data_IF_136899233073
#
_entry.id   IF_136899233073
#
_cell.length_a   1.000
_cell.length_b   1.000
_cell.length_c   1.000
_cell.angle_alpha   90.00
_cell.angle_beta   90.00
_cell.angle_gamma   90.00
#
_symmetry.space_group_name_H-M   'P 1'
#
loop_
_entity.id
_entity.type
_entity.pdbx_description
1 polymer ?
#
# COMPACT_ATOMS: atom_id res chain seq x y z
N UNK A 1 13.44 -11.62 21.08
CA UNK A 1 12.63 -11.19 19.97
C UNK A 1 11.53 -11.56 20.32
N UNK A 2 10.87 -10.56 20.08
CA UNK A 2 9.34 -10.51 20.28
C UNK A 2 8.43 -11.66 18.99
N UNK A 3 7.69 -12.46 19.15
CA UNK A 3 6.88 -13.31 18.46
C UNK A 3 6.07 -12.06 17.90
N UNK A 4 5.94 -12.67 16.58
CA UNK A 4 4.69 -11.66 15.77
C UNK A 4 3.15 -11.82 16.91
N UNK A 5 2.87 -11.05 17.02
CA UNK A 5 1.28 -11.03 17.75
C UNK A 5 0.19 -11.77 16.74
N UNK A 6 -0.21 -12.66 17.19
CA UNK A 6 -0.91 -13.81 16.42
C UNK A 6 -2.28 -13.10 15.20
N UNK A 7 -1.69 -13.52 14.01
CA UNK A 7 -2.86 -12.45 13.10
C UNK A 7 -4.06 -13.15 13.71
N UNK A 8 -4.85 -12.06 13.99
CA UNK A 8 -6.73 -12.03 14.26
C UNK A 8 -7.05 -12.40 12.92
N UNK A 9 -7.64 -13.57 12.73
CA UNK A 9 -8.47 -13.67 11.70
C UNK A 9 -9.76 -13.03 11.92
N UNK A 10 -10.49 -11.92 11.62
CA UNK A 10 -11.96 -11.47 11.82
C UNK A 10 -12.61 -12.62 11.34
N UNK A 11 -13.79 -13.37 11.88
CA UNK A 11 -14.31 -14.03 11.88
C UNK A 11 -15.74 -13.81 10.92
N UNK A 12 -15.71 -12.78 10.34
CA UNK A 12 -16.33 -12.33 9.32
C UNK A 12 -15.26 -11.27 8.55
N UNK A 13 -16.16 -11.57 6.76
CA UNK A 13 -15.34 -10.65 5.94
C UNK A 13 -15.94 -9.38 6.02
N UNK A 14 -14.80 -8.30 5.88
CA UNK A 14 -14.67 -6.85 6.14
C UNK A 14 -16.03 -6.49 5.39
N UNK A 15 -16.68 -5.58 5.66
CA UNK A 15 -17.89 -4.97 5.61
C UNK A 15 -17.50 -3.94 4.95
N UNK A 16 -17.31 -2.92 3.27
CA UNK A 16 -17.09 -1.52 3.29
C UNK A 16 -18.33 -0.60 4.53
N UNK A 17 -18.07 0.08 4.90
CA UNK A 17 -19.25 1.33 5.57
C UNK A 17 -19.08 2.41 4.80
N UNK A 18 -20.24 2.94 4.77
CA UNK A 18 -20.27 4.23 4.02
C UNK A 18 -20.36 5.72 5.12
N UNK A 19 -20.02 5.66 6.17
CA UNK A 19 -20.00 6.21 7.49
C UNK A 19 -18.99 6.36 8.43
N UNK A 20 -18.01 7.46 8.25
CA UNK A 20 -17.14 7.56 8.95
C UNK A 20 -17.27 8.48 10.18
N UNK A 21 -18.21 8.93 10.31
CA UNK A 21 -18.50 10.13 11.49
C UNK A 21 -17.44 11.17 11.26
N UNK A 22 -17.24 11.83 12.51
CA UNK A 22 -16.40 13.12 12.16
C UNK A 22 -14.68 12.60 12.29
N UNK A 23 -14.22 14.05 11.94
CA UNK A 23 -12.62 13.58 11.52
C UNK A 23 -12.10 13.59 13.63
N UNK A 24 -10.97 12.81 12.97
CA UNK A 24 -10.59 12.81 14.59
C UNK A 24 -9.73 13.41 15.02
N UNK A 25 -9.54 14.77 13.80
CA UNK A 25 -8.69 15.83 14.98
C UNK A 25 -9.89 16.99 14.59
N UNK A 26 -9.74 17.46 15.51
CA UNK A 26 -10.49 18.87 15.88
C UNK A 26 -10.71 20.11 14.86
N UNK A 27 -9.35 20.18 14.72
CA UNK A 27 -8.75 21.34 13.68
C UNK A 27 -7.90 20.85 12.78
N UNK A 28 -7.10 21.86 11.97
CA UNK A 28 -6.47 21.33 10.90
C UNK A 28 -5.11 21.86 11.67
N UNK A 29 -4.87 22.90 12.71
CA UNK A 29 -3.62 22.80 13.45
C UNK A 29 -3.51 21.33 14.13
N UNK A 30 -4.40 20.75 14.75
CA UNK A 30 -3.97 19.64 15.98
C UNK A 30 -3.82 18.48 14.79
N UNK A 31 -4.30 18.54 13.49
CA UNK A 31 -3.96 17.25 12.41
C UNK A 31 -2.36 17.87 12.00
N UNK A 32 -1.69 19.09 11.89
CA UNK A 32 -0.44 19.45 11.36
C UNK A 32 0.49 19.02 12.59
N UNK A 33 0.18 19.31 13.87
CA UNK A 33 1.10 18.97 14.88
C UNK A 33 1.07 17.70 14.86
N UNK A 34 -0.07 16.86 15.17
CA UNK A 34 -0.04 15.20 15.12
C UNK A 34 0.94 14.37 13.93
N UNK A 35 0.57 15.37 12.96
CA UNK A 35 1.47 14.67 11.93
C UNK A 35 2.82 14.96 11.21
N UNK A 36 3.21 16.27 12.26
CA UNK A 36 4.68 15.99 12.63
C UNK A 36 5.30 15.47 13.52
N UNK A 37 4.72 14.93 15.10
CA UNK A 37 4.97 14.00 15.59
C UNK A 37 5.15 12.53 15.29
N UNK A 38 4.10 11.93 13.85
CA UNK A 38 4.33 11.18 13.26
C UNK A 38 5.47 10.89 12.14
N UNK A 39 5.13 11.85 11.58
CA UNK A 39 6.46 12.22 10.60
C UNK A 39 8.05 11.95 11.31
N UNK A 40 8.39 12.47 12.42
CA UNK A 40 9.54 12.37 13.47
C UNK A 40 9.42 10.77 13.71
N UNK A 41 8.49 10.25 13.98
CA UNK A 41 8.46 8.58 14.41
C UNK A 41 8.92 8.00 13.22
N UNK A 42 8.45 7.93 12.44
CA UNK A 42 8.41 7.51 11.23
C UNK A 42 10.26 7.78 10.26
N UNK A 43 10.55 8.73 10.33
CA UNK A 43 12.43 9.05 10.38
C UNK A 43 13.01 8.48 11.08
N UNK A 44 12.72 7.92 12.63
CA UNK A 44 13.39 7.07 13.76
C UNK A 44 13.30 6.04 12.86
N UNK A 45 12.48 5.15 13.00
CA UNK A 45 11.84 3.82 12.10
C UNK A 45 12.51 4.23 10.90
N UNK A 46 12.54 4.64 9.99
CA UNK A 46 13.68 4.85 8.91
C UNK A 46 14.74 4.53 9.31
N UNK A 47 15.31 5.19 10.47
CA UNK A 47 17.14 5.12 10.65
C UNK A 47 17.52 3.77 11.17
N UNK A 48 16.32 3.16 12.16
CA UNK A 48 16.48 1.96 12.94
C UNK A 48 16.45 0.97 11.40
N UNK A 49 15.59 0.82 10.58
CA UNK A 49 15.68 -0.33 9.85
C UNK A 49 17.13 -0.28 8.91
N UNK A 50 17.34 1.00 8.53
CA UNK A 50 18.47 1.22 7.74
C UNK A 50 20.21 0.71 8.49
N UNK A 51 20.11 0.86 9.61
CA UNK A 51 21.17 0.57 11.00
C UNK A 51 21.06 -0.97 11.26
N UNK A 52 19.70 -1.54 11.30
CA UNK A 52 19.55 -3.04 11.56
C UNK A 52 19.78 -3.93 9.74
N UNK A 53 19.79 -3.27 8.74
CA UNK A 53 19.58 -3.96 7.23
C UNK A 53 18.00 -4.39 7.50
N UNK A 54 16.99 -4.15 7.93
CA UNK A 54 16.10 -4.19 7.69
C UNK A 54 14.85 -3.46 6.39
N UNK A 55 14.15 -4.47 6.53
CA UNK A 55 13.08 -3.95 5.08
C UNK A 55 12.08 -4.06 5.19
N UNK A 56 11.20 -2.90 4.54
CA UNK A 56 9.77 -2.90 4.89
C UNK A 56 8.81 -2.68 3.43
N UNK A 57 7.91 -3.01 2.63
CA UNK A 57 7.22 -2.57 1.80
C UNK A 57 5.81 -2.71 2.04
N UNK A 58 5.83 -1.31 1.62
CA UNK A 58 4.04 -0.60 1.78
C UNK A 58 3.41 -0.51 0.85
N UNK A 59 2.50 -1.44 0.96
CA UNK A 59 1.44 -1.46 -0.11
C UNK A 59 0.21 0.01 0.40
N UNK A 60 -0.28 0.86 -0.96
CA UNK A 60 -0.98 1.43 -1.08
C UNK A 60 -2.32 0.98 -2.12
N UNK A 61 -3.17 0.48 -1.76
CA UNK A 61 -4.80 -0.11 -2.44
C UNK A 61 -5.84 0.95 -1.95
N UNK A 62 -6.89 1.25 -3.09
CA UNK A 62 -7.96 2.23 -2.52
C UNK A 62 -8.81 2.49 -3.24
N UNK A 63 -9.90 2.88 -3.35
CA UNK A 63 -10.89 4.05 -4.34
C UNK A 63 -9.80 4.64 -5.33
N UNK A 64 -10.27 5.34 -6.42
CA UNK A 64 -9.63 6.39 -7.41
C UNK A 64 -10.58 7.90 -6.50
N UNK A 65 -9.53 8.56 -6.29
CA UNK A 65 -9.42 10.12 -5.95
C UNK A 65 -9.57 10.15 -4.14
N UNK A 66 -9.44 8.68 -3.59
CA UNK A 66 -9.16 8.25 -1.80
C UNK A 66 -8.13 8.81 -1.38
N UNK A 67 -7.48 9.57 -2.18
CA UNK A 67 -6.16 10.49 -1.29
C UNK A 67 -4.80 9.79 -1.19
N UNK A 68 -4.25 8.54 -1.78
CA UNK A 68 -3.57 7.78 -2.20
C UNK A 68 -1.97 8.83 -2.26
N UNK A 69 -1.82 9.14 -2.98
CA UNK A 69 -0.93 10.54 -3.34
C UNK A 69 -0.83 10.98 -2.96
N UNK A 70 -1.78 11.64 -1.54
CA UNK A 70 -1.92 12.49 -0.33
C UNK A 70 -0.99 12.17 0.26
N UNK A 71 -1.39 10.99 1.03
CA UNK A 71 -0.54 10.39 2.13
C UNK A 71 0.68 9.78 1.89
N UNK A 72 0.75 8.99 0.28
CA UNK A 72 2.22 9.06 0.01
C UNK A 72 3.56 9.94 0.24
N UNK A 73 2.99 11.05 -0.31
CA UNK A 73 3.54 12.68 -0.24
C UNK A 73 3.71 12.81 1.57
N UNK A 74 3.21 12.84 2.33
CA UNK A 74 2.94 12.96 3.72
C UNK A 74 3.90 12.11 4.48
N UNK A 75 3.70 10.98 3.70
CA UNK A 75 4.72 9.69 4.41
C UNK A 75 6.49 10.43 3.82
N UNK A 76 6.85 10.68 2.72
CA UNK A 76 7.82 11.08 2.30
C UNK A 76 8.50 12.44 2.72
N UNK A 77 7.69 13.23 3.03
CA UNK A 77 8.44 14.44 3.15
C UNK A 77 9.39 15.08 4.48
N UNK A 78 9.50 14.13 5.35
CA UNK A 78 10.62 14.34 6.17
C UNK A 78 11.70 12.70 6.12
N UNK A 79 11.10 11.72 5.42
CA UNK A 79 12.45 10.86 5.05
C UNK A 79 13.37 10.97 4.33
N UNK A 80 14.66 10.12 4.96
CA UNK A 80 15.99 10.41 3.90
C UNK A 80 15.43 9.82 2.76
N UNK A 81 15.51 10.28 1.67
CA UNK A 81 15.34 9.58 -0.02
C UNK A 81 16.15 8.77 -0.23
N UNK A 82 17.30 8.61 0.15
CA UNK A 82 18.50 7.36 -0.07
C UNK A 82 17.72 5.82 0.95
N UNK A 83 16.92 6.09 1.72
CA UNK A 83 16.47 5.03 2.29
C UNK A 83 14.94 4.56 1.72
N UNK A 84 14.42 5.56 1.07
CA UNK A 84 12.88 5.28 0.97
C UNK A 84 12.66 5.39 -0.76
N UNK A 85 11.92 4.54 -1.33
CA UNK A 85 11.85 5.11 -2.81
C UNK A 85 10.05 4.41 -3.15
N UNK A 86 9.32 5.10 -3.81
CA UNK A 86 8.15 4.77 -4.65
C UNK A 86 7.82 4.28 -5.71
N UNK A 87 7.37 3.12 -5.91
CA UNK A 87 6.99 2.88 -7.15
C UNK A 87 5.64 2.76 -7.86
N UNK A 88 5.17 3.73 -8.42
CA UNK A 88 4.09 3.76 -8.99
C UNK A 88 3.51 3.49 -9.85
N UNK A 89 2.44 1.85 -10.13
CA UNK A 89 2.20 0.76 -10.57
C UNK A 89 1.47 1.29 -11.74
N UNK A 90 1.58 1.59 -13.35
CA UNK A 90 1.35 1.92 -14.20
C UNK A 90 0.78 0.26 -14.78
N UNK A 91 0.46 0.33 -15.91
CA UNK A 91 -0.01 -0.55 -17.07
C UNK A 91 1.14 -1.46 -17.47
N UNK A 92 1.37 -2.47 -17.07
CA UNK A 92 2.99 -3.42 -17.94
C UNK A 92 3.01 -2.76 -18.93
N UNK A 93 4.35 -2.86 -18.77
CA UNK A 93 5.05 -2.55 -20.40
C UNK A 93 4.59 -3.97 -21.33
N UNK A 94 5.14 -4.03 -22.55
CA UNK A 94 4.88 -5.33 -23.90
C UNK A 94 5.84 -6.33 -23.03
N UNK A 95 7.56 -6.21 -22.65
CA UNK A 95 8.06 -6.92 -22.40
C UNK A 95 7.36 -7.61 -21.06
N UNK A 96 6.69 -7.04 -19.90
CA UNK A 96 6.44 -7.61 -18.99
C UNK A 96 5.36 -8.21 -19.07
N UNK A 97 4.62 -8.20 -20.20
CA UNK A 97 3.49 -8.51 -20.64
C UNK A 97 3.81 -10.05 -20.88
N UNK A 98 4.59 -10.16 -21.56
CA UNK A 98 5.03 -11.67 -22.08
C UNK A 98 5.82 -12.44 -20.68
N UNK A 99 5.73 -11.99 -19.25
CA UNK A 99 5.84 -13.13 -18.37
C UNK A 99 5.37 -12.76 -16.86
N UNK A 100 5.53 -13.59 -16.14
CA UNK A 100 4.14 -13.81 -15.05
C UNK A 100 4.06 -12.51 -14.23
N UNK A 101 2.89 -11.92 -14.36
CA UNK A 101 2.43 -10.77 -13.98
C UNK A 101 3.09 -10.09 -12.36
N UNK A 102 3.83 -11.02 -11.43
CA UNK A 102 4.54 -11.06 -10.60
C UNK A 102 5.79 -10.29 -10.79
N UNK A 103 6.64 -10.41 -11.75
CA UNK A 103 8.26 -10.38 -12.68
C UNK A 103 8.17 -9.07 -11.79
N UNK A 104 7.49 -7.63 -12.44
CA UNK A 104 7.53 -6.04 -12.24
C UNK A 104 7.63 -6.10 -11.07
N UNK A 105 6.64 -6.52 -10.09
CA UNK A 105 7.06 -6.35 -8.49
C UNK A 105 8.18 -7.18 -8.00
N UNK A 106 8.27 -8.16 -8.43
CA UNK A 106 9.92 -8.48 -7.91
C UNK A 106 10.98 -7.67 -8.30
N UNK A 107 11.16 -7.61 -9.56
CA UNK A 107 11.80 -6.42 -9.92
C UNK A 107 12.43 -4.94 -8.72
N UNK A 108 11.14 -4.76 -8.02
CA UNK A 108 10.93 -3.21 -6.88
C UNK A 108 10.76 -3.81 -5.56
N UNK A 109 11.71 -5.37 -5.55
CA UNK A 109 11.55 -5.54 -3.70
C UNK A 109 12.42 -5.06 -3.19
N UNK A 110 12.41 -4.21 -1.95
CA UNK A 110 13.20 -3.45 -0.89
C UNK A 110 14.60 -3.94 -0.62
N UNK A 111 15.55 -3.33 -0.93
CA UNK A 111 16.72 -3.93 -0.77
C UNK A 111 17.45 -3.50 1.25
N UNK A 112 18.20 -4.75 1.83
CA UNK A 112 18.59 -4.21 3.04
C UNK A 112 19.22 -2.52 3.40
N UNK A 113 18.19 -2.71 4.27
CA UNK A 113 18.29 -1.20 5.16
C UNK A 113 17.18 -0.05 4.20
N UNK A 114 16.56 -0.23 3.57
CA UNK A 114 15.21 0.28 2.54
C UNK A 114 13.66 0.26 2.98
N UNK A 115 13.35 1.01 2.58
CA UNK A 115 11.23 1.02 2.31
C UNK A 115 11.31 0.91 0.89
N UNK A 116 9.85 0.15 0.78
CA UNK A 116 9.86 0.90 -0.99
C UNK A 116 8.25 0.75 -0.20
N UNK A 117 7.71 2.05 -1.33
CA UNK A 117 5.87 2.39 -1.39
C UNK A 117 6.00 1.62 -2.65
N UNK A 118 4.81 1.12 -2.43
CA UNK A 118 3.83 0.65 -3.55
C UNK A 118 2.72 1.77 -3.66
N UNK A 119 2.59 2.67 -4.80
CA UNK A 119 1.13 3.18 -5.21
C UNK A 119 0.70 2.39 -6.15
N UNK A 120 -0.51 1.51 -5.61
CA UNK A 120 -1.37 0.56 -6.85
C UNK A 120 0.02 -0.72 -6.51
N UNK A 121 -0.38 -1.98 -7.06
CA UNK A 121 0.45 -2.73 -6.40
C UNK A 121 0.00 -4.15 -7.45
N UNK A 122 0.59 -4.90 -7.13
CA UNK A 122 0.25 -6.72 -7.72
C UNK A 122 -0.96 -7.15 -7.44
N UNK A 123 -1.71 -5.95 -6.57
CA UNK A 123 -3.46 -6.47 -5.88
C UNK A 123 -3.80 -6.35 -7.40
N UNK A 124 -3.63 -5.29 -8.02
CA UNK A 124 -4.14 -5.09 -9.50
C UNK A 124 -5.12 -6.13 -9.87
N UNK A 125 -4.64 -7.00 -10.00
CA UNK A 125 -4.53 -8.80 -10.56
C UNK A 125 -6.04 -9.32 -10.30
N UNK A 126 -6.66 -8.88 -9.15
CA UNK A 126 -7.92 -9.34 -8.22
C UNK A 126 -8.42 -7.61 -7.81
N UNK A 127 -8.36 -6.70 -8.60
CA UNK A 127 -8.70 -5.48 -8.11
C UNK A 127 -9.58 -5.11 -9.66
N UNK A 128 -8.68 -4.12 -10.52
CA UNK A 128 -9.07 -3.55 -11.51
C UNK A 128 -9.15 -4.46 -12.93
N UNK A 129 -7.97 -5.37 -12.87
CA UNK A 129 -8.07 -6.22 -13.74
C UNK A 129 -9.46 -7.68 -13.85
N UNK A 130 -9.75 -7.57 -12.37
CA UNK A 130 -11.21 -8.31 -11.98
C UNK A 130 -12.07 -7.69 -12.96
N UNK A 131 -12.13 -6.13 -12.29
CA UNK A 131 -13.43 -5.76 -12.59
C UNK A 131 -13.81 -4.92 -13.87
N UNK A 132 -12.59 -4.87 -14.73
CA UNK A 132 -12.84 -4.26 -16.08
C UNK A 132 -12.67 -5.20 -16.92
N UNK A 133 -12.32 -6.79 -16.21
CA UNK A 133 -11.99 -7.96 -17.38
C UNK A 133 -11.17 -8.00 -18.47
N UNK A 134 -10.25 -6.91 -17.98
CA UNK A 134 -8.70 -7.04 -18.36
C UNK A 134 -8.25 -8.51 -19.11
N UNK A 135 -8.23 -9.51 -17.60
CA UNK A 135 -8.65 -10.99 -17.70
C UNK A 135 -9.03 -11.72 -17.47
N UNK A 136 -8.77 -13.04 -18.15
CA UNK A 136 -10.42 -13.95 -17.90
C UNK A 136 -10.34 -14.74 -16.35
N UNK A 137 -11.41 -15.23 -15.69
CA UNK A 137 -12.10 -15.17 -14.47
C UNK A 137 -10.76 -16.59 -13.61
N UNK A 138 -10.21 -17.58 -14.42
CA UNK A 138 -9.19 -18.43 -13.91
C UNK A 138 -8.20 -17.69 -13.79
N UNK A 139 -7.51 -16.38 -14.59
CA UNK A 139 -6.27 -16.09 -14.15
C UNK A 139 -6.17 -14.94 -12.52
N UNK A 140 -7.43 -14.34 -12.81
CA UNK A 140 -7.74 -13.86 -11.29
C UNK A 140 -7.78 -14.24 -10.24
N UNK A 141 -8.56 -15.66 -10.26
CA UNK A 141 -8.50 -16.28 -9.27
C UNK A 141 -7.64 -16.99 -8.67
N UNK A 142 -6.85 -17.60 -9.68
CA UNK A 142 -5.78 -17.89 -8.81
C UNK A 142 -4.63 -17.06 -8.84
N UNK A 143 -5.04 -15.62 -8.95
CA UNK A 143 -4.10 -14.30 -8.41
C UNK A 143 -4.16 -14.77 -7.06
N UNK A 144 -4.87 -14.77 -6.19
CA UNK A 144 -4.75 -15.09 -4.80
C UNK A 144 -4.05 -15.80 -4.37
N UNK A 145 -3.59 -16.73 -4.81
CA UNK A 145 -3.30 -18.20 -4.08
C UNK A 145 -1.32 -17.67 -4.48
N UNK A 146 -1.38 -17.02 -5.93
CA UNK A 146 -0.48 -16.10 -6.19
C UNK A 146 0.45 -15.28 -5.28
N UNK A 147 -0.40 -14.44 -5.27
CA UNK A 147 -0.49 -13.26 -4.20
C UNK A 147 0.37 -13.72 -3.25
N UNK A 148 -0.21 -14.44 -2.03
CA UNK A 148 -0.20 -14.83 -1.09
C UNK A 148 1.03 -15.80 -0.83
N UNK A 149 1.63 -16.75 -1.82
CA UNK A 149 2.48 -17.05 -2.21
C UNK A 149 3.68 -15.97 -2.00
N UNK A 150 3.75 -14.93 -3.11
CA UNK A 150 4.53 -13.94 -3.01
C UNK A 150 4.43 -13.18 -1.81
N UNK A 151 3.68 -12.51 -0.99
CA UNK A 151 3.66 -12.27 -0.07
C UNK A 151 4.52 -13.10 0.86
N UNK A 152 4.37 -14.28 1.37
CA UNK A 152 4.54 -15.08 1.95
C UNK A 152 6.36 -15.80 2.05
N UNK A 153 6.85 -15.14 0.55
CA UNK A 153 8.47 -15.33 0.23
C UNK A 153 8.73 -14.27 0.91
N UNK A 154 8.02 -13.22 0.40
CA UNK A 154 9.15 -11.64 1.26
C UNK A 154 8.92 -11.92 2.51
N UNK A 155 8.02 -11.84 3.00
CA UNK A 155 7.94 -11.93 4.91
C UNK A 155 8.74 -13.26 5.63
N UNK A 156 8.97 -14.04 4.89
CA UNK A 156 10.25 -15.56 5.20
C UNK A 156 11.70 -15.25 4.97
N UNK A 157 11.60 -14.32 4.28
CA UNK A 157 13.18 -13.29 3.68
C UNK A 157 13.16 -11.87 4.74
N UNK A 158 12.42 -11.84 5.41
CA UNK A 158 12.73 -10.88 6.29
C UNK A 158 12.07 -9.14 6.07
N UNK A 159 11.21 -9.67 5.10
CA UNK A 159 10.96 -8.20 4.64
C UNK A 159 9.23 -8.02 4.83
N UNK A 160 9.30 -6.48 5.84
CA UNK A 160 7.84 -6.48 6.85
C UNK A 160 6.89 -5.81 5.38
N UNK A 161 6.10 -6.48 5.30
CA UNK A 161 4.69 -5.99 4.75
C UNK A 161 3.73 -5.03 5.30
N UNK A 162 3.44 -4.11 5.09
CA UNK A 162 2.12 -3.34 5.50
C UNK A 162 1.22 -2.96 4.35
N UNK A 163 -0.26 -3.04 4.60
CA UNK A 163 -1.37 -3.38 3.52
C UNK A 163 -2.08 -2.50 3.59
N UNK A 164 -2.12 -1.06 3.04
CA UNK A 164 -3.19 -0.16 3.12
C UNK A 164 -4.21 0.42 2.19
N UNK A 165 -5.55 -0.18 2.37
CA UNK A 165 -7.15 -0.14 1.65
C UNK A 165 -7.38 1.39 1.95
N UNK A 166 -7.28 2.27 1.09
CA UNK A 166 -7.62 3.94 1.35
C UNK A 166 -9.23 4.17 1.19
N UNK A 167 -10.34 3.54 1.88
CA UNK A 167 -11.09 3.26 1.66
C UNK A 167 -12.32 5.03 1.96
N UNK A 168 -13.16 5.58 1.16
CA UNK A 168 -14.03 6.17 1.58
C UNK A 168 -14.91 6.26 0.85
N UNK A 169 -16.44 6.57 1.33
CA UNK A 169 -17.88 6.26 0.48
C UNK A 169 -17.72 6.73 -0.78
N UNK A 170 -19.20 5.89 -1.10
CA UNK A 170 -19.76 6.31 -2.52
C UNK A 170 -19.61 7.68 -2.98
N UNK A 171 -20.29 8.37 -1.66
CA UNK A 171 -20.60 9.69 -2.53
C UNK A 171 -19.86 10.89 -2.16
N UNK A 172 -18.44 10.14 -1.39
CA UNK A 172 -17.05 11.49 -1.10
C UNK A 172 -16.45 11.02 -2.34
N UNK A 173 -16.64 9.77 -3.05
CA UNK A 173 -15.80 9.80 -4.38
C UNK A 173 -16.22 9.89 -5.36
N UNK A 174 -17.77 10.09 -5.33
CA UNK A 174 -18.38 11.31 -6.48
C UNK A 174 -18.10 12.74 -6.64
N UNK A 175 -18.20 12.88 -5.22
CA UNK A 175 -17.82 14.46 -4.72
C UNK A 175 -16.74 15.20 -5.07
N UNK A 176 -15.55 14.18 -5.05
CA UNK A 176 -14.31 14.46 -5.48
C UNK A 176 -13.97 14.22 -6.95
N UNK A 177 -14.41 13.39 -7.76
CA UNK A 177 -14.43 13.56 -9.19
C UNK A 177 -15.07 15.01 -9.32
N UNK A 178 -16.49 15.09 -8.82
CA UNK A 178 -16.80 16.86 -9.38
C UNK A 178 -16.10 17.45 -9.12
N UNK A 179 -15.08 17.51 -8.42
CA UNK A 179 -14.37 18.58 -7.82
C UNK A 179 -12.79 18.64 -9.29
N UNK A 180 -13.27 17.78 -10.27
CA UNK A 180 -11.55 17.76 -10.48
C UNK A 180 -12.14 17.96 -11.54
N UNK A 181 -13.43 17.49 -12.41
CA UNK A 181 -13.89 18.07 -14.14
C UNK A 181 -13.76 19.36 -14.13
#
# INVERSE_FOLDING_TARGET
MSKPKNTEILSSSPVLFEDFGQSRFASKEEYKDALVQQQEKLFHVQQSYFHQKKRALIVFEGWDASGKGGAIRRINEKLDPRGVSVFPVAKPAKEEQDKHFLYRFWQHIPSPGTLKIFDRSHYGRVLVERVDKLVDEEVWRRGYDEINAFEKTLSDSGVRIIKLFMHISSSEQRERFEERL
#
